data_IF_132429994960
#
_entry.id   IF_132429994960
#
_cell.length_a   1.000
_cell.length_b   1.000
_cell.length_c   1.000
_cell.angle_alpha   90.00
_cell.angle_beta   90.00
_cell.angle_gamma   90.00
#
_symmetry.space_group_name_H-M   'P 1'
#
loop_
_entity.id
_entity.type
_entity.pdbx_description
1 polymer ?
#
# COMPACT_ATOMS: atom_id res chain seq x y z
N UNK A 1 39.38 14.11 -32.95
CA UNK A 1 38.58 14.65 -33.73
C UNK A 1 37.67 13.35 -32.47
N UNK A 2 37.99 12.54 -33.03
CA UNK A 2 36.77 11.28 -32.89
C UNK A 2 36.81 11.26 -31.12
N UNK A 3 37.69 11.08 -30.58
CA UNK A 3 38.02 11.19 -28.80
C UNK A 3 36.56 12.59 -28.34
N UNK A 4 36.81 13.56 -28.77
CA UNK A 4 35.79 14.71 -28.63
C UNK A 4 34.51 14.72 -28.84
N UNK A 5 34.26 13.81 -29.92
CA UNK A 5 32.85 13.41 -30.33
C UNK A 5 32.34 11.91 -29.19
N UNK A 6 33.28 11.46 -29.05
CA UNK A 6 32.74 10.19 -28.58
C UNK A 6 32.37 10.28 -26.59
N UNK A 7 33.22 11.58 -26.25
CA UNK A 7 33.41 12.19 -24.89
C UNK A 7 32.06 12.82 -24.66
N UNK A 8 31.75 14.02 -26.14
CA UNK A 8 30.25 14.68 -26.08
C UNK A 8 28.96 13.58 -26.26
N UNK A 9 28.95 12.54 -26.86
CA UNK A 9 28.15 11.76 -26.65
C UNK A 9 27.88 10.85 -25.19
N UNK A 10 29.10 10.77 -24.41
CA UNK A 10 28.69 10.07 -23.13
C UNK A 10 28.17 11.09 -22.10
N UNK A 11 28.65 12.38 -22.40
CA UNK A 11 28.03 13.54 -21.75
C UNK A 11 26.77 13.69 -22.12
N UNK A 12 25.96 13.34 -23.00
CA UNK A 12 24.68 13.66 -23.08
C UNK A 12 24.13 12.82 -22.98
N UNK A 13 23.99 11.34 -23.27
CA UNK A 13 23.55 9.75 -22.78
C UNK A 13 23.74 10.32 -20.71
N UNK A 14 24.63 10.64 -20.45
CA UNK A 14 24.82 10.97 -19.02
C UNK A 14 23.74 11.62 -18.77
N UNK A 15 23.54 13.14 -19.17
CA UNK A 15 22.62 13.96 -18.98
C UNK A 15 21.34 12.96 -18.84
N UNK A 16 20.92 12.41 -20.39
CA UNK A 16 19.35 11.95 -20.88
C UNK A 16 19.21 11.15 -19.74
N UNK A 17 20.43 10.61 -18.88
CA UNK A 17 20.25 9.67 -17.95
C UNK A 17 19.46 10.04 -16.80
N UNK A 18 20.00 11.05 -16.37
CA UNK A 18 20.10 11.96 -15.16
C UNK A 18 18.52 12.86 -15.50
N UNK A 19 18.27 13.28 -16.91
CA UNK A 19 17.21 13.82 -16.64
C UNK A 19 15.75 12.68 -16.52
N UNK A 20 15.91 11.68 -17.29
CA UNK A 20 14.90 10.56 -17.50
C UNK A 20 14.60 9.83 -15.61
N UNK A 21 15.44 9.39 -14.94
CA UNK A 21 15.72 9.28 -13.37
C UNK A 21 14.98 10.53 -12.85
N UNK A 22 15.12 11.68 -13.25
CA UNK A 22 14.50 12.60 -12.35
C UNK A 22 12.71 12.96 -12.64
N UNK A 23 12.86 12.49 -14.10
CA UNK A 23 11.00 12.88 -14.72
C UNK A 23 10.17 11.68 -13.53
N UNK A 24 10.95 10.43 -13.96
CA UNK A 24 9.80 8.85 -13.31
C UNK A 24 9.90 9.63 -12.35
N UNK A 25 10.70 10.17 -11.24
CA UNK A 25 10.79 10.13 -9.86
C UNK A 25 9.76 11.45 -9.44
N UNK A 26 9.77 12.08 -10.12
CA UNK A 26 8.95 13.73 -10.03
C UNK A 26 9.86 14.27 -8.92
N UNK A 27 11.29 14.04 -9.06
CA UNK A 27 12.13 14.73 -8.50
C UNK A 27 12.34 15.70 -8.94
N UNK A 28 12.70 17.14 -7.68
CA UNK A 28 13.22 18.66 -8.63
C UNK A 28 14.61 18.05 -7.92
N UNK A 29 15.58 18.48 -8.80
CA UNK A 29 16.98 18.87 -8.18
C UNK A 29 17.32 19.88 -7.56
N UNK A 30 18.17 20.04 -6.39
CA UNK A 30 18.60 21.25 -5.66
C UNK A 30 19.34 21.62 -6.51
N UNK A 31 20.23 22.93 -6.36
CA UNK A 31 21.46 23.34 -6.85
C UNK A 31 22.75 22.37 -6.58
N UNK A 32 22.54 22.16 -5.10
CA UNK A 32 23.43 21.32 -4.36
C UNK A 32 23.64 19.61 -4.87
N UNK A 33 22.03 18.94 -5.25
CA UNK A 33 21.74 17.81 -6.38
C UNK A 33 23.08 18.11 -7.64
N UNK A 34 22.59 18.90 -8.53
CA UNK A 34 23.63 19.09 -9.41
C UNK A 34 24.89 19.22 -9.69
N UNK A 35 25.68 20.21 -8.64
CA UNK A 35 26.80 19.94 -8.37
C UNK A 35 27.30 18.67 -7.92
N UNK A 36 26.51 18.12 -7.55
CA UNK A 36 27.02 16.58 -6.95
C UNK A 36 26.92 15.42 -7.94
N UNK A 37 25.59 15.32 -9.13
CA UNK A 37 25.60 14.80 -10.05
C UNK A 37 26.73 15.29 -11.27
N UNK A 38 26.90 16.89 -11.33
CA UNK A 38 28.20 16.73 -12.41
C UNK A 38 29.43 16.49 -11.56
N UNK A 39 30.04 17.02 -10.91
CA UNK A 39 31.16 16.86 -10.28
C UNK A 39 31.55 15.46 -9.41
N UNK A 40 30.46 15.05 -8.96
CA UNK A 40 30.92 13.77 -8.14
C UNK A 40 31.06 12.51 -8.88
N UNK A 41 29.59 12.27 -10.37
CA UNK A 41 29.05 11.61 -10.41
C UNK A 41 29.74 11.38 -12.86
N UNK A 42 29.17 12.58 -13.21
CA UNK A 42 29.50 12.54 -14.65
C UNK A 42 30.66 13.12 -15.19
N UNK A 43 31.56 13.85 -14.68
CA UNK A 43 33.15 14.60 -14.83
C UNK A 43 33.81 13.01 -14.69
N UNK A 44 33.68 12.25 -13.17
CA UNK A 44 34.84 11.01 -12.68
C UNK A 44 34.40 9.77 -13.66
N UNK A 45 33.10 9.31 -14.05
CA UNK A 45 32.68 8.63 -15.23
C UNK A 45 33.56 8.44 -16.50
N UNK A 46 33.72 10.36 -16.98
CA UNK A 46 34.31 10.73 -18.36
C UNK A 46 35.77 10.14 -17.99
N UNK A 47 36.36 10.40 -17.08
CA UNK A 47 37.64 9.94 -16.60
C UNK A 47 37.85 8.85 -16.81
N UNK A 48 37.11 7.63 -15.70
CA UNK A 48 36.69 6.64 -16.58
C UNK A 48 36.76 5.60 -17.30
N UNK A 49 36.04 6.13 -18.38
CA UNK A 49 35.93 5.78 -19.61
C UNK A 49 36.82 6.01 -20.46
N UNK A 50 37.59 7.56 -20.56
CA UNK A 50 39.08 7.00 -21.24
C UNK A 50 40.33 5.99 -20.71
N UNK A 51 40.03 5.51 -19.78
CA UNK A 51 40.69 4.67 -19.30
C UNK A 51 40.32 3.18 -19.08
N UNK A 52 38.97 3.13 -18.95
CA UNK A 52 38.32 1.84 -19.11
C UNK A 52 37.47 1.17 -19.93
N UNK A 53 37.18 2.25 -20.73
CA UNK A 53 36.00 2.12 -21.93
C UNK A 53 34.44 1.75 -21.34
N UNK A 54 34.37 0.97 -21.88
CA UNK A 54 32.69 0.30 -21.41
C UNK A 54 32.58 0.36 -20.04
N UNK A 55 33.62 -0.36 -19.04
CA UNK A 55 33.43 -0.62 -17.78
C UNK A 55 33.18 0.46 -16.92
N UNK A 56 32.90 2.11 -17.51
CA UNK A 56 32.96 2.92 -16.54
C UNK A 56 31.64 3.37 -16.44
N UNK A 57 30.78 2.60 -17.43
CA UNK A 57 29.13 2.37 -16.87
C UNK A 57 28.81 2.03 -15.83
N UNK A 58 29.84 0.96 -15.69
CA UNK A 58 29.26 0.40 -14.33
C UNK A 58 29.45 1.04 -13.01
N UNK A 59 30.14 2.32 -13.23
CA UNK A 59 31.20 3.37 -12.07
C UNK A 59 29.57 3.94 -12.07
N UNK A 60 29.19 4.53 -12.99
CA UNK A 60 28.22 5.69 -13.52
C UNK A 60 26.69 5.03 -12.72
N UNK A 61 26.63 4.17 -12.88
CA UNK A 61 25.07 3.01 -12.46
C UNK A 61 25.67 2.95 -11.07
N UNK A 62 26.50 2.81 -10.67
CA UNK A 62 26.43 2.42 -8.84
C UNK A 62 26.50 3.88 -7.78
N UNK A 63 26.96 4.85 -8.56
CA UNK A 63 26.91 6.08 -8.04
C UNK A 63 25.46 6.63 -8.35
N UNK A 64 24.70 6.58 -9.31
CA UNK A 64 23.15 6.57 -9.54
C UNK A 64 22.35 6.22 -7.94
N UNK A 65 22.86 4.77 -8.35
CA UNK A 65 22.23 3.13 -7.39
C UNK A 65 22.38 4.55 -5.56
N UNK A 66 23.18 4.85 -5.81
CA UNK A 66 24.14 5.65 -4.35
C UNK A 66 23.19 6.79 -4.32
N UNK A 67 23.25 7.38 -4.90
CA UNK A 67 21.84 8.58 -4.86
C UNK A 67 20.84 8.97 -4.81
N UNK A 68 20.81 8.08 -5.57
CA UNK A 68 18.68 7.87 -5.32
C UNK A 68 18.04 6.26 -4.22
N UNK A 69 19.10 5.48 -3.69
CA UNK A 69 18.96 4.72 -2.52
C UNK A 69 18.76 5.73 -1.30
N UNK A 70 20.04 6.82 -0.87
CA UNK A 70 19.85 7.72 0.25
C UNK A 70 18.71 8.81 0.04
N UNK A 71 17.91 8.48 -0.87
CA UNK A 71 16.49 9.27 -1.18
C UNK A 71 15.66 8.88 -0.99
N UNK A 72 15.66 7.24 -1.68
CA UNK A 72 14.09 6.84 -2.15
C UNK A 72 13.84 5.62 -1.50
N UNK A 73 15.40 4.57 -1.02
CA UNK A 73 15.53 3.34 -0.88
C UNK A 73 15.00 2.82 -2.04
N UNK A 74 14.66 1.35 -1.71
CA UNK A 74 14.05 0.45 -2.64
C UNK A 74 13.73 1.13 -3.66
N UNK A 75 12.84 1.73 -3.64
CA UNK A 75 12.36 2.63 -5.05
C UNK A 75 13.00 4.09 -6.06
N UNK A 76 14.04 4.00 -5.27
CA UNK A 76 15.04 4.74 -5.90
C UNK A 76 15.87 3.55 -6.45
N UNK A 77 16.32 2.95 -6.26
CA UNK A 77 16.58 1.48 -7.04
C UNK A 77 15.84 1.75 -8.41
N UNK A 78 14.54 1.19 -8.17
CA UNK A 78 13.47 0.42 -9.56
C UNK A 78 13.61 1.75 -10.12
N UNK A 79 13.78 2.95 -9.56
CA UNK A 79 13.83 4.16 -11.03
C UNK A 79 15.09 3.53 -11.84
N UNK A 80 16.18 3.90 -10.92
CA UNK A 80 17.57 3.89 -11.99
C UNK A 80 17.26 2.24 -12.58
N UNK A 81 17.10 1.37 -12.13
CA UNK A 81 17.04 -0.22 -12.77
C UNK A 81 15.77 0.48 -14.42
N UNK A 82 14.38 0.84 -14.09
CA UNK A 82 13.74 1.36 -14.96
C UNK A 82 14.42 2.62 -16.13
N UNK A 83 15.36 3.52 -15.46
CA UNK A 83 15.67 4.61 -16.26
C UNK A 83 16.96 3.70 -17.97
N UNK A 84 17.54 3.21 -16.38
CA UNK A 84 18.68 2.02 -17.51
C UNK A 84 17.92 1.22 -19.05
N UNK A 85 16.90 0.61 -17.99
CA UNK A 85 16.52 -0.13 -19.25
C UNK A 85 15.61 0.71 -20.74
N UNK A 86 15.14 2.04 -19.88
CA UNK A 86 14.33 2.81 -21.11
C UNK A 86 15.43 3.63 -22.07
N UNK A 87 16.94 3.63 -21.79
CA UNK A 87 18.19 3.85 -22.37
C UNK A 87 18.42 3.00 -22.84
N UNK A 88 18.61 1.70 -22.51
CA UNK A 88 19.38 0.63 -23.35
C UNK A 88 18.23 0.44 -24.63
N UNK A 89 16.96 -0.18 -24.60
CA UNK A 89 16.01 0.38 -25.34
C UNK A 89 15.80 1.17 -26.81
N UNK A 90 16.47 2.53 -26.02
CA UNK A 90 16.11 3.61 -27.18
C UNK A 90 17.69 3.73 -27.67
N UNK A 91 18.96 3.55 -27.07
CA UNK A 91 20.17 2.96 -27.76
C UNK A 91 20.37 2.17 -28.56
N UNK A 92 19.72 1.40 -28.52
CA UNK A 92 19.16 0.41 -29.32
C UNK A 92 18.57 0.58 -30.81
N UNK A 93 17.43 1.07 -30.85
CA UNK A 93 16.24 2.01 -31.98
C UNK A 93 17.68 2.72 -32.61
N UNK A 94 17.69 3.99 -31.91
CA UNK A 94 18.69 4.84 -32.11
C UNK A 94 20.13 4.65 -33.33
N UNK A 95 20.57 3.31 -32.61
CA UNK A 95 21.81 2.62 -32.78
C UNK A 95 21.37 2.08 -34.75
N UNK A 96 19.95 1.57 -34.77
CA UNK A 96 19.44 0.28 -35.89
C UNK A 96 19.30 1.86 -36.81
N UNK A 97 18.79 2.63 -36.35
CA UNK A 97 18.80 4.36 -37.82
C UNK A 97 20.37 4.53 -38.09
N UNK A 98 21.09 4.66 -36.88
CA UNK A 98 22.35 5.05 -37.33
C UNK A 98 23.17 3.77 -38.47
N UNK A 99 22.46 2.84 -38.47
CA UNK A 99 23.33 1.73 -39.10
C UNK A 99 22.91 1.34 -40.38
N UNK A 100 21.35 1.93 -40.45
CA UNK A 100 20.94 2.46 -41.16
C UNK A 100 21.22 3.29 -42.23
N UNK A 101 21.23 4.51 -41.96
CA UNK A 101 21.94 5.58 -42.67
C UNK A 101 23.18 5.22 -43.38
N UNK A 102 23.76 4.36 -42.10
CA UNK A 102 25.87 4.55 -42.84
C UNK A 102 25.59 3.58 -43.78
N UNK A 103 24.59 2.49 -43.95
CA UNK A 103 24.45 2.25 -45.53
C UNK A 103 24.17 2.98 -46.37
N UNK A 104 23.97 4.08 -46.80
CA UNK A 104 23.54 5.13 -47.98
C UNK A 104 24.81 6.11 -47.74
N UNK A 105 25.95 5.75 -47.11
CA UNK A 105 27.25 6.70 -46.85
C UNK A 105 26.62 8.28 -46.63
N UNK A 106 26.02 8.57 -45.89
CA UNK A 106 25.76 9.73 -45.17
C UNK A 106 26.90 9.96 -44.29
N UNK A 107 26.95 11.75 -44.02
CA UNK A 107 28.04 12.18 -43.39
C UNK A 107 27.66 11.57 -41.85
N UNK A 108 29.17 10.83 -41.58
CA UNK A 108 29.16 10.84 -40.20
C UNK A 108 28.59 12.19 -39.33
N UNK A 109 28.74 13.12 -39.57
CA UNK A 109 28.68 14.21 -38.02
C UNK A 109 26.91 14.32 -38.49
N UNK A 110 26.30 14.42 -39.70
CA UNK A 110 24.86 14.44 -39.87
C UNK A 110 24.02 12.99 -39.44
N UNK A 111 24.77 11.39 -39.50
CA UNK A 111 24.27 10.43 -38.84
C UNK A 111 24.23 10.58 -37.57
N UNK A 112 25.36 11.27 -37.17
CA UNK A 112 25.31 11.02 -35.13
C UNK A 112 24.20 11.81 -34.58
N UNK A 113 24.08 12.82 -35.59
CA UNK A 113 23.51 14.02 -35.03
C UNK A 113 21.71 13.79 -34.96
N UNK A 114 21.20 12.81 -36.47
CA UNK A 114 20.33 12.40 -36.20
C UNK A 114 19.88 10.98 -34.87
N UNK A 115 21.10 10.51 -34.48
CA UNK A 115 20.92 9.28 -33.88
C UNK A 115 20.83 10.18 -32.24
N UNK A 116 21.19 11.29 -31.84
CA UNK A 116 20.99 12.06 -30.44
C UNK A 116 19.81 12.51 -30.28
N UNK A 117 18.96 13.09 -31.79
CA UNK A 117 17.77 13.31 -31.51
C UNK A 117 16.96 12.40 -31.60
N UNK A 118 16.87 11.18 -31.81
CA UNK A 118 16.73 9.70 -31.98
C UNK A 118 16.44 9.50 -30.87
N UNK A 119 17.60 9.48 -30.05
CA UNK A 119 17.80 8.08 -28.52
C UNK A 119 17.34 9.81 -27.81
N UNK A 120 17.05 11.18 -27.75
CA UNK A 120 16.49 11.82 -26.85
C UNK A 120 15.02 11.41 -26.94
N UNK A 121 14.49 11.88 -27.79
CA UNK A 121 13.24 11.71 -28.21
C UNK A 121 12.21 10.40 -27.59
N UNK A 122 12.87 9.51 -27.91
CA UNK A 122 12.23 8.29 -27.62
C UNK A 122 12.44 7.48 -26.23
N UNK A 123 13.40 8.35 -25.61
CA UNK A 123 13.89 8.40 -24.19
C UNK A 123 13.12 9.19 -23.34
N UNK A 124 12.67 10.22 -24.06
CA UNK A 124 11.53 11.05 -23.18
C UNK A 124 10.06 10.43 -23.11
N UNK A 125 10.29 10.02 -24.42
CA UNK A 125 8.39 9.12 -24.80
C UNK A 125 8.47 8.34 -23.97
N UNK A 126 9.39 7.06 -23.92
CA UNK A 126 9.39 5.66 -23.14
C UNK A 126 8.86 6.46 -21.83
N UNK A 127 9.65 7.16 -21.37
CA UNK A 127 9.91 7.68 -19.98
C UNK A 127 8.45 7.91 -19.77
N UNK A 128 7.66 8.68 -20.29
CA UNK A 128 6.03 9.18 -19.86
C UNK A 128 5.43 7.53 -19.41
N UNK A 129 5.53 6.41 -20.15
CA UNK A 129 5.09 5.88 -20.14
C UNK A 129 4.99 4.55 -18.78
N UNK A 130 6.88 4.61 -18.64
CA UNK A 130 7.44 4.13 -17.29
C UNK A 130 6.69 4.62 -16.18
N UNK A 131 6.04 6.38 -16.25
CA UNK A 131 5.22 6.91 -15.12
C UNK A 131 4.19 6.63 -15.11
N UNK A 132 3.17 6.43 -15.83
CA UNK A 132 1.80 6.07 -15.68
C UNK A 132 2.23 4.42 -15.17
N UNK A 133 3.06 3.71 -15.45
CA UNK A 133 3.05 2.19 -14.55
C UNK A 133 3.55 2.61 -13.42
N UNK A 134 4.30 3.23 -13.79
CA UNK A 134 4.81 3.95 -11.78
C UNK A 134 3.84 4.40 -11.13
N UNK A 135 2.80 5.10 -11.59
CA UNK A 135 1.73 5.88 -10.65
C UNK A 135 0.75 4.52 -10.56
N UNK A 136 0.52 3.93 -11.21
CA UNK A 136 -0.31 2.67 -11.02
C UNK A 136 -0.20 2.19 -9.83
N UNK A 137 1.35 1.64 -9.94
CA UNK A 137 2.04 0.69 -8.90
C UNK A 137 1.93 1.18 -7.45
N UNK A 138 2.26 2.35 -7.68
CA UNK A 138 2.52 3.48 -6.39
C UNK A 138 0.77 3.37 -5.21
N UNK A 139 -0.40 3.09 -6.73
CA UNK A 139 -1.63 3.24 -6.00
C UNK A 139 -2.29 2.07 -5.29
N UNK A 140 -1.59 0.88 -6.19
CA UNK A 140 -1.53 -0.29 -5.76
C UNK A 140 -1.02 -0.81 -4.48
N UNK A 141 -1.66 -1.82 -4.00
CA UNK A 141 -1.21 -2.81 -2.77
C UNK A 141 0.67 -3.54 -2.69
N UNK A 142 1.22 -3.40 -4.23
CA UNK A 142 2.34 -4.62 -4.64
C UNK A 142 3.13 -3.01 -4.25
N UNK A 143 2.61 -1.46 -4.03
CA UNK A 143 3.96 -0.64 -3.55
C UNK A 143 4.04 -1.06 -1.43
N UNK A 144 3.14 -1.83 -1.21
CA UNK A 144 3.92 -2.10 0.43
C UNK A 144 4.28 -3.39 0.22
N UNK A 145 3.93 -4.26 -0.61
CA UNK A 145 4.64 -5.42 -0.70
C UNK A 145 6.09 -5.79 -0.86
N UNK A 146 7.37 -5.65 0.40
CA UNK A 146 8.76 -5.51 0.03
C UNK A 146 8.97 -6.84 -0.69
N UNK A 147 8.46 -8.38 -0.88
CA UNK A 147 8.88 -9.07 -1.24
C UNK A 147 8.64 -9.00 -2.86
N UNK A 148 7.46 -8.60 -2.93
CA UNK A 148 7.28 -7.88 -4.62
C UNK A 148 8.16 -7.29 -5.08
N UNK A 149 8.12 -6.18 -4.08
CA UNK A 149 9.32 -4.83 -4.63
C UNK A 149 10.55 -5.42 -5.07
N UNK A 150 11.43 -6.15 -4.15
CA UNK A 150 12.59 -7.05 -3.79
C UNK A 150 12.67 -7.90 -5.09
N UNK A 151 11.98 -9.09 -5.43
CA UNK A 151 11.79 -9.70 -6.61
C UNK A 151 11.72 -9.30 -8.36
N UNK A 152 10.78 -7.72 -8.43
CA UNK A 152 10.97 -6.55 -9.15
C UNK A 152 12.48 -6.06 -9.28
N UNK A 153 12.75 -5.72 -8.70
CA UNK A 153 14.36 -4.94 -8.48
C UNK A 153 15.65 -5.88 -9.09
N UNK A 154 15.33 -7.42 -8.48
CA UNK A 154 16.37 -8.75 -8.60
C UNK A 154 16.15 -8.71 -10.21
N UNK A 155 14.79 -9.07 -10.75
CA UNK A 155 14.67 -9.62 -12.01
C UNK A 155 15.11 -8.27 -13.05
N UNK A 156 15.09 -6.89 -12.95
CA UNK A 156 15.61 -5.55 -13.25
C UNK A 156 17.02 -5.83 -13.34
N UNK A 157 17.18 -6.21 -12.20
CA UNK A 157 19.02 -6.28 -11.98
C UNK A 157 19.47 -7.32 -13.01
N UNK A 158 19.13 -8.44 -13.15
CA UNK A 158 19.34 -10.16 -13.80
C UNK A 158 19.35 -9.51 -15.73
N UNK A 159 18.08 -8.55 -15.93
CA UNK A 159 18.09 -8.01 -17.10
C UNK A 159 19.05 -6.97 -17.83
N UNK A 160 19.61 -6.28 -16.73
CA UNK A 160 20.47 -5.16 -16.90
C UNK A 160 21.72 -6.28 -17.37
N UNK A 161 22.24 -7.25 -16.09
CA UNK A 161 23.50 -7.54 -16.40
C UNK A 161 23.17 -8.65 -17.45
N UNK A 162 22.24 -9.25 -18.12
CA UNK A 162 22.43 -9.96 -19.59
C UNK A 162 22.62 -9.08 -20.30
N UNK A 163 21.61 -7.70 -20.67
CA UNK A 163 21.82 -6.83 -21.73
C UNK A 163 23.58 -5.98 -21.55
N UNK A 164 24.45 -6.14 -20.23
CA UNK A 164 25.33 -5.31 -20.07
C UNK A 164 26.82 -6.48 -20.74
N UNK A 165 26.47 -7.83 -20.38
CA UNK A 165 27.03 -9.37 -20.97
C UNK A 165 27.30 -8.87 -22.64
N UNK A 166 26.09 -8.74 -23.52
CA UNK A 166 26.03 -8.84 -25.05
C UNK A 166 25.93 -7.32 -25.72
N UNK A 167 26.90 -6.38 -24.83
CA UNK A 167 26.93 -5.35 -25.60
C UNK A 167 28.32 -5.64 -26.63
N UNK A 168 28.21 -5.14 -27.92
CA UNK A 168 29.25 -5.26 -28.80
C UNK A 168 30.76 -4.77 -28.71
N UNK A 169 31.32 -5.56 -28.60
CA UNK A 169 32.77 -5.21 -28.13
C UNK A 169 33.71 -4.62 -29.57
N UNK A 170 33.70 -5.09 -30.93
CA UNK A 170 33.54 -4.31 -32.16
C UNK A 170 32.14 -3.93 -33.26
N UNK A 171 32.87 -3.39 -34.38
CA UNK A 171 31.74 -2.78 -35.16
C UNK A 171 31.60 -3.85 -36.15
N UNK A 172 32.21 -5.26 -36.28
CA UNK A 172 31.68 -6.31 -36.58
C UNK A 172 30.36 -6.90 -36.42
N UNK A 173 30.67 -7.19 -35.03
CA UNK A 173 29.45 -7.62 -34.24
C UNK A 173 28.18 -6.87 -34.02
N UNK A 174 27.59 -5.73 -35.16
CA UNK A 174 26.70 -4.79 -35.16
C UNK A 174 25.56 -5.97 -35.08
N UNK A 175 25.57 -6.51 -36.44
CA UNK A 175 24.55 -7.93 -37.00
C UNK A 175 24.25 -8.81 -35.60
N UNK A 176 25.00 -9.31 -34.90
CA UNK A 176 24.92 -9.69 -33.65
C UNK A 176 24.21 -9.09 -32.54
N UNK A 177 24.59 -8.09 -32.67
CA UNK A 177 24.00 -7.01 -31.66
C UNK A 177 22.09 -6.88 -32.17
N UNK A 178 22.32 -6.51 -33.62
CA UNK A 178 20.50 -6.43 -33.76
C UNK A 178 19.69 -7.48 -33.36
N UNK A 179 20.34 -9.06 -33.59
CA UNK A 179 19.05 -9.74 -33.35
C UNK A 179 18.92 -10.34 -31.47
N UNK A 180 20.36 -9.54 -31.25
CA UNK A 180 20.38 -10.00 -29.43
C UNK A 180 19.47 -8.77 -28.84
N UNK A 181 19.19 -7.59 -29.66
CA UNK A 181 18.23 -6.23 -28.81
C UNK A 181 16.78 -6.54 -29.52
N UNK A 182 16.44 -6.85 -30.77
CA UNK A 182 15.03 -7.94 -30.69
C UNK A 182 14.34 -8.64 -30.13
N UNK A 183 15.56 -9.25 -29.41
CA UNK A 183 15.42 -10.70 -28.46
C UNK A 183 14.86 -10.25 -26.96
N UNK A 184 16.01 -8.94 -26.40
CA UNK A 184 15.85 -8.46 -25.39
C UNK A 184 14.78 -7.26 -25.42
N UNK A 185 14.32 -6.63 -26.51
CA UNK A 185 13.19 -5.98 -26.89
C UNK A 185 11.65 -6.64 -26.79
N UNK A 186 11.55 -7.62 -26.95
CA UNK A 186 10.52 -8.91 -27.44
C UNK A 186 10.73 -9.38 -25.76
N UNK A 187 11.75 -9.82 -24.57
CA UNK A 187 11.94 -10.26 -23.44
C UNK A 187 11.59 -9.64 -22.57
N UNK A 188 11.62 -7.64 -22.80
CA UNK A 188 11.04 -6.67 -21.94
C UNK A 188 10.19 -6.04 -22.02
N UNK A 189 8.99 -6.21 -23.63
CA UNK A 189 7.90 -6.15 -23.88
C UNK A 189 6.79 -7.28 -22.94
N UNK A 190 7.12 -8.54 -23.32
CA UNK A 190 6.46 -10.22 -22.47
C UNK A 190 6.33 -9.16 -21.26
N UNK A 191 8.40 -8.84 -20.48
CA UNK A 191 8.07 -8.83 -18.56
C UNK A 191 6.68 -7.17 -18.41
N UNK A 192 6.80 -6.24 -19.36
CA UNK A 192 6.06 -5.49 -18.95
C UNK A 192 4.68 -5.74 -19.02
N UNK A 193 3.95 -6.27 -19.92
CA UNK A 193 2.36 -6.98 -20.03
C UNK A 193 2.56 -7.78 -18.78
N UNK A 194 3.53 -8.75 -18.27
CA UNK A 194 3.19 -9.58 -17.41
C UNK A 194 2.70 -8.57 -15.72
N UNK A 195 4.00 -7.28 -15.87
CA UNK A 195 3.78 -6.77 -14.71
C UNK A 195 2.35 -6.05 -14.79
N UNK A 196 2.06 -5.44 -15.98
CA UNK A 196 0.88 -5.02 -15.90
C UNK A 196 -0.51 -6.00 -15.25
N UNK A 197 -0.26 -7.28 -15.57
CA UNK A 197 -1.47 -8.08 -15.73
C UNK A 197 -1.70 -8.69 -14.51
N UNK A 198 -0.01 -8.39 -13.69
CA UNK A 198 -0.36 -9.14 -12.12
C UNK A 198 -0.64 -7.71 -11.71
N UNK A 199 -0.62 -6.74 -11.94
CA UNK A 199 -0.41 -5.37 -10.94
C UNK A 199 -2.31 -5.74 -10.99
N UNK A 200 -2.82 -6.12 -11.95
CA UNK A 200 -4.76 -5.69 -12.41
C UNK A 200 -5.18 -6.95 -11.71
N UNK A 201 -4.77 -8.03 -11.71
CA UNK A 201 -4.70 -9.48 -10.99
C UNK A 201 -5.01 -9.22 -9.35
N UNK A 202 -3.97 -8.52 -8.97
CA UNK A 202 -3.94 -8.42 -7.73
C UNK A 202 -4.64 -6.58 -7.19
N UNK A 203 -4.98 -5.84 -7.80
CA UNK A 203 -5.77 -4.96 -7.40
C UNK A 203 -6.97 -5.27 -7.98
N UNK A 204 -7.79 -6.16 -8.56
CA UNK A 204 -8.73 -6.92 -8.38
C UNK A 204 -9.43 -7.64 -7.86
N UNK A 205 -8.33 -8.87 -7.11
CA UNK A 205 -8.56 -9.52 -5.92
C UNK A 205 -8.56 -8.77 -4.36
N UNK A 206 -7.80 -7.63 -4.20
CA UNK A 206 -8.24 -7.08 -3.27
C UNK A 206 -9.33 -6.22 -3.00
N UNK A 207 -10.10 -5.71 -4.19
CA UNK A 207 -11.42 -5.22 -4.41
C UNK A 207 -12.10 -6.05 -4.26
N UNK A 208 -12.03 -7.52 -4.64
CA UNK A 208 -12.80 -8.56 -4.50
C UNK A 208 -13.25 -8.96 -2.69
N UNK A 209 -12.05 -9.14 -2.08
CA UNK A 209 -11.70 -9.14 -0.71
C UNK A 209 -12.47 -8.07 0.08
N UNK A 210 -12.42 -6.93 -0.24
CA UNK A 210 -12.45 -5.75 0.37
C UNK A 210 -14.46 -5.50 0.05
N UNK A 211 -15.15 -5.83 -0.88
CA UNK A 211 -16.67 -5.97 -1.29
C UNK A 211 -17.22 -7.08 -0.60
N UNK A 212 -16.12 -8.62 -0.27
CA UNK A 212 -16.45 -9.21 0.05
C UNK A 212 -17.12 -8.91 1.60
N UNK A 213 -15.86 -8.28 2.41
CA UNK A 213 -16.16 -8.09 3.56
C UNK A 213 -17.09 -7.05 4.33
N UNK A 214 -17.49 -6.23 3.20
CA UNK A 214 -18.58 -5.51 3.50
C UNK A 214 -19.56 -5.60 3.12
N UNK A 215 -19.83 -6.73 2.26
CA UNK A 215 -21.08 -7.82 2.33
C UNK A 215 -20.88 -8.31 3.02
N UNK A 216 -20.50 -9.16 3.84
CA UNK A 216 -20.13 -9.98 5.36
C UNK A 216 -21.13 -9.46 6.36
N UNK A 217 -20.19 -7.49 6.81
CA UNK A 217 -20.49 -6.75 7.71
C UNK A 217 -21.61 -6.27 7.40
N UNK A 218 -22.67 -5.97 6.41
CA UNK A 218 -23.74 -5.83 6.00
C UNK A 218 -24.63 -7.18 6.23
N UNK A 219 -24.20 -8.24 6.27
CA UNK A 219 -25.21 -9.45 6.39
C UNK A 219 -24.96 -9.16 7.53
N UNK A 220 -23.93 -9.92 8.28
CA UNK A 220 -24.06 -9.46 10.00
C UNK A 220 -25.37 -8.20 10.90
N UNK A 221 -24.89 -7.09 10.15
CA UNK A 221 -26.09 -5.61 10.36
C UNK A 221 -27.59 -6.15 10.38
N UNK A 222 -27.50 -6.94 9.10
CA UNK A 222 -29.03 -6.88 8.66
C UNK A 222 -29.51 -8.33 9.87
N UNK A 223 -29.07 -9.32 10.27
CA UNK A 223 -29.60 -10.07 11.24
C UNK A 223 -29.38 -9.07 12.57
N UNK A 224 -28.66 -8.40 13.00
CA UNK A 224 -28.80 -7.56 14.34
C UNK A 224 -30.04 -6.95 14.08
N UNK A 225 -30.56 -6.10 12.89
CA UNK A 225 -31.76 -5.42 13.00
C UNK A 225 -32.75 -6.59 12.91
N UNK A 226 -32.64 -7.74 12.12
CA UNK A 226 -34.12 -8.36 12.21
C UNK A 226 -34.10 -9.30 14.06
N UNK A 227 -33.15 -9.07 15.00
CA UNK A 227 -33.09 -9.93 16.23
C UNK A 227 -32.97 -8.70 16.67
N UNK A 228 -33.54 -7.17 16.52
CA UNK A 228 -33.65 -5.97 17.58
C UNK A 228 -35.28 -6.09 17.04
N UNK A 229 -35.58 -6.38 16.06
CA UNK A 229 -37.30 -5.86 15.10
C UNK A 229 -38.08 -7.27 16.20
N UNK A 230 -37.95 -8.55 16.23
CA UNK A 230 -38.40 -9.56 16.38
C UNK A 230 -38.33 -8.96 18.48
N UNK A 231 -37.43 -8.71 18.85
CA UNK A 231 -37.26 -8.72 20.48
C UNK A 231 -38.19 -7.48 20.87
N UNK A 232 -38.26 -6.50 19.76
CA UNK A 232 -39.01 -5.28 20.07
C UNK A 232 -40.49 -5.71 19.41
N UNK A 233 -41.35 -6.57 18.67
CA UNK A 233 -42.26 -7.32 18.51
C UNK A 233 -42.93 -7.60 19.52
N UNK A 234 -41.94 -8.97 20.09
CA UNK A 234 -42.54 -9.88 20.75
C UNK A 234 -42.93 -8.58 22.68
N UNK A 235 -42.05 -7.24 23.01
CA UNK A 235 -42.01 -6.52 23.75
C UNK A 235 -43.49 -6.02 23.96
N UNK A 236 -43.75 -5.71 22.48
CA UNK A 236 -45.40 -4.36 21.84
C UNK A 236 -46.19 -5.60 22.16
N UNK A 237 -46.17 -6.70 21.85
CA UNK A 237 -47.32 -7.97 21.93
C UNK A 237 -47.39 -8.18 23.58
N UNK A 238 -46.43 -8.59 24.18
CA UNK A 238 -46.59 -8.75 25.75
C UNK A 238 -46.84 -7.29 26.49
N UNK A 239 -46.82 -5.88 26.20
CA UNK A 239 -47.53 -4.99 26.42
C UNK A 239 -48.61 -4.60 26.38
N UNK A 240 -48.85 -5.53 24.94
CA UNK A 240 -50.23 -5.19 24.32
C UNK A 240 -51.21 -6.46 25.33
N UNK A 241 -51.17 -7.06 25.60
CA UNK A 241 -51.19 -7.94 26.72
C UNK A 241 -51.81 -7.82 27.95
N UNK A 242 -50.57 -7.15 28.42
CA UNK A 242 -50.37 -6.43 30.21
C UNK A 242 -52.02 -5.53 29.83
N UNK A 243 -51.66 -4.58 29.24
CA UNK A 243 -52.86 -3.54 29.04
C UNK A 243 -54.36 -4.43 28.83
N UNK A 244 -54.75 -5.25 28.08
CA UNK A 244 -56.01 -5.80 28.14
C UNK A 244 -55.90 -7.03 28.93
N UNK A 245 -55.11 -7.27 29.73
CA UNK A 245 -55.70 -8.04 30.75
C UNK A 245 -55.44 -6.91 32.27
N UNK A 246 -55.33 -5.98 32.11
CA UNK A 246 -55.54 -4.56 33.13
C UNK A 246 -57.45 -4.24 33.09
N UNK A 247 -57.27 -4.08 31.60
CA UNK A 247 -58.63 -3.73 31.37
C UNK A 247 -60.14 -4.29 31.78
N UNK A 248 -59.86 -5.57 31.19
CA UNK A 248 -60.57 -6.68 31.62
C UNK A 248 -60.91 -6.48 33.16
N UNK A 249 -60.31 -6.78 34.05
CA UNK A 249 -60.29 -6.20 35.93
C UNK A 249 -61.13 -4.64 35.59
N UNK A 250 -60.34 -4.02 35.31
CA UNK A 250 -61.08 -3.10 35.55
C UNK A 250 -62.75 -2.80 34.91
N UNK A 251 -63.20 -3.56 34.03
CA UNK A 251 -64.63 -3.67 33.68
C UNK A 251 -65.29 -4.57 34.43
N UNK A 252 -64.63 -5.99 35.04
CA UNK A 252 -65.51 -6.42 35.62
C UNK A 252 -65.56 -6.03 37.02
N UNK A 253 -65.12 -4.75 37.10
CA UNK A 253 -65.06 -3.76 39.04
C UNK A 253 -64.09 -4.52 39.85
N UNK A 254 -63.18 -5.98 39.70
CA UNK A 254 -62.16 -6.30 40.33
C UNK A 254 -60.78 -5.40 40.56
N UNK A 255 -61.18 -4.61 41.67
CA UNK A 255 -59.50 -3.68 42.12
C UNK A 255 -58.73 -4.65 42.87
N UNK A 256 -59.10 -5.56 43.49
CA UNK A 256 -58.26 -6.95 43.96
C UNK A 256 -57.28 -7.85 43.22
N UNK A 257 -58.40 -8.33 42.28
CA UNK A 257 -57.33 -9.12 41.35
C UNK A 257 -56.25 -8.52 40.51
N UNK A 258 -56.80 -6.93 40.30
CA UNK A 258 -55.88 -6.00 39.55
C UNK A 258 -54.44 -5.19 40.31
N UNK A 259 -55.24 -5.40 41.51
CA UNK A 259 -53.39 -5.07 42.96
C UNK A 259 -52.87 -6.29 42.52
N UNK A 260 -52.95 -7.31 42.63
CA UNK A 260 -52.26 -9.04 42.87
C UNK A 260 -51.92 -9.16 41.67
N UNK A 261 -52.17 -9.26 40.17
CA UNK A 261 -51.80 -8.96 38.92
C UNK A 261 -50.91 -8.16 38.67
N UNK A 262 -50.59 -6.82 39.11
CA UNK A 262 -49.72 -5.89 39.60
C UNK A 262 -48.40 -6.48 39.90
N UNK A 263 -48.95 -6.76 41.46
CA UNK A 263 -47.99 -7.33 42.04
C UNK A 263 -46.72 -8.32 41.43
N UNK A 264 -48.11 -9.37 41.22
CA UNK A 264 -47.19 -10.58 41.32
C UNK A 264 -46.60 -10.74 39.52
N UNK A 265 -47.32 -9.66 38.65
CA UNK A 265 -46.39 -9.76 37.05
C UNK A 265 -46.33 -8.31 36.32
N UNK A 266 -46.36 -7.14 36.91
CA UNK A 266 -45.71 -6.39 36.65
C UNK A 266 -44.64 -5.41 37.36
N UNK A 267 -44.40 -5.63 38.55
CA UNK A 267 -43.86 -5.25 39.58
C UNK A 267 -42.30 -5.62 39.35
N UNK A 268 -42.76 -6.87 39.36
CA UNK A 268 -41.34 -7.60 38.37
C UNK A 268 -40.73 -7.37 37.90
N UNK A 269 -41.19 -7.39 36.11
CA UNK A 269 -40.90 -6.90 35.05
C UNK A 269 -40.48 -4.95 35.34
N UNK A 270 -40.86 -4.45 35.69
CA UNK A 270 -40.66 -3.30 36.96
C UNK A 270 -38.72 -3.34 37.03
N UNK A 271 -39.04 -3.94 37.93
CA UNK A 271 -37.61 -4.17 39.05
C UNK A 271 -36.44 -5.27 37.90
N UNK A 272 -36.65 -5.79 36.76
CA UNK A 272 -35.66 -6.33 35.93
C UNK A 272 -35.59 -5.39 35.06
N UNK A 273 -36.36 -4.47 34.65
CA UNK A 273 -35.45 -3.09 33.75
C UNK A 273 -35.16 -2.65 34.29
N UNK A 274 -35.35 -2.28 35.32
CA UNK A 274 -34.72 -1.30 36.49
C UNK A 274 -33.32 -1.87 36.99
N UNK A 275 -32.96 -3.20 37.01
CA UNK A 275 -31.85 -3.68 37.83
C UNK A 275 -31.13 -3.83 36.67
N UNK A 276 -31.41 -4.34 35.37
CA UNK A 276 -30.88 -4.50 33.76
C UNK A 276 -29.88 -2.56 33.42
N UNK A 277 -30.64 -1.64 33.67
CA UNK A 277 -30.26 -0.37 34.05
C UNK A 277 -29.56 -0.10 35.38
N UNK A 278 -29.59 -0.54 36.15
CA UNK A 278 -28.89 -0.62 37.21
C UNK A 278 -27.47 -1.52 37.59
N UNK A 279 -27.43 -2.86 36.73
CA UNK A 279 -26.44 -3.40 36.49
C UNK A 279 -25.21 -2.71 35.48
N UNK A 280 -26.04 -1.58 34.93
CA UNK A 280 -24.38 -0.45 34.25
C UNK A 280 -23.88 0.36 34.77
N UNK A 281 -24.94 0.46 36.01
CA UNK A 281 -24.81 2.35 36.55
C UNK A 281 -23.34 2.19 37.13
N UNK A 282 -22.62 3.75 36.83
CA UNK A 282 -21.34 3.58 36.98
C UNK A 282 -19.97 3.55 35.59
N UNK A 283 -20.43 2.95 34.90
CA UNK A 283 -19.61 2.91 34.04
C UNK A 283 -19.33 3.98 32.91
N UNK A 284 -20.61 5.09 32.97
CA UNK A 284 -20.26 5.93 32.94
C UNK A 284 -19.91 7.15 33.87
N UNK A 285 -19.39 6.89 34.93
CA UNK A 285 -18.40 7.30 35.72
C UNK A 285 -16.82 7.11 35.62
N UNK A 286 -16.68 6.27 35.15
CA UNK A 286 -15.51 5.76 34.33
C UNK A 286 -15.05 6.80 33.19
N UNK A 287 -13.98 7.73 33.06
CA UNK A 287 -13.65 8.44 31.88
C UNK A 287 -12.64 7.99 31.57
N UNK A 288 -11.74 7.31 32.06
CA UNK A 288 -10.73 6.76 31.30
C UNK A 288 -10.57 5.48 30.15
N UNK A 289 -10.65 6.50 29.22
CA UNK A 289 -10.96 5.75 28.31
C UNK A 289 -10.50 3.94 27.74
N UNK A 290 -9.57 3.71 28.00
CA UNK A 290 -8.18 2.33 27.60
C UNK A 290 -9.35 1.78 28.65
N UNK A 291 -9.47 2.04 29.60
CA UNK A 291 -10.18 1.20 31.20
C UNK A 291 -11.27 0.92 30.84
N UNK A 292 -12.35 1.93 30.49
CA UNK A 292 -13.77 1.67 30.22
C UNK A 292 -14.01 0.99 28.94
N UNK A 293 -13.45 0.93 28.09
CA UNK A 293 -13.51 0.47 27.01
C UNK A 293 -13.20 -1.53 27.70
N UNK A 294 -11.77 -2.16 28.35
CA UNK A 294 -12.08 -2.84 28.15
C UNK A 294 -12.85 -3.60 29.36
N UNK A 295 -13.37 -2.70 30.89
CA UNK A 295 -14.28 -2.85 31.43
C UNK A 295 -15.71 -3.70 30.88
N UNK A 296 -15.96 -2.75 29.70
CA UNK A 296 -16.94 -2.89 29.20
C UNK A 296 -17.36 -4.25 28.35
N UNK A 297 -15.94 -4.66 26.99
CA UNK A 297 -15.83 -5.91 27.24
C UNK A 297 -16.24 -7.25 27.79
N UNK A 298 -15.79 -7.10 29.31
CA UNK A 298 -15.60 -7.94 30.36
C UNK A 298 -17.10 -8.17 30.41
N UNK A 299 -17.69 -7.08 30.49
CA UNK A 299 -18.79 -7.17 31.20
C UNK A 299 -19.80 -7.67 30.00
N UNK A 300 -19.62 -7.47 29.14
CA UNK A 300 -20.47 -8.54 27.68
C UNK A 300 -19.44 -9.48 27.67
N UNK A 301 -18.91 -9.88 27.63
CA UNK A 301 -18.47 -11.27 27.64
C UNK A 301 -18.69 -11.99 28.73
N UNK A 302 -19.20 -11.34 29.90
CA UNK A 302 -19.75 -12.45 31.57
C UNK A 302 -21.16 -12.68 31.05
N UNK A 303 -21.83 -11.63 30.40
CA UNK A 303 -23.21 -11.68 29.95
C UNK A 303 -23.46 -12.29 28.91
N UNK A 304 -22.82 -12.57 27.87
CA UNK A 304 -22.57 -13.91 27.07
C UNK A 304 -23.15 -15.07 27.48
N UNK A 305 -21.81 -15.15 28.64
CA UNK A 305 -21.91 -16.62 29.33
C UNK A 305 -22.94 -16.91 30.29
N UNK A 306 -23.94 -16.00 30.13
CA UNK A 306 -24.95 -15.68 31.38
C UNK A 306 -24.19 -15.97 33.09
N UNK A 307 -23.33 -15.03 32.84
CA UNK A 307 -22.98 -14.99 34.46
C UNK A 307 -23.62 -13.59 34.89
N UNK A 308 -23.90 -13.55 35.93
CA UNK A 308 -24.41 -12.13 36.32
C UNK A 308 -23.38 -11.52 37.09
N UNK A 309 -22.97 -10.34 36.70
CA UNK A 309 -22.08 -9.08 36.77
C UNK A 309 -22.68 -7.70 37.16
N UNK A 310 -21.97 -7.59 37.98
CA UNK A 310 -22.58 -5.71 38.58
C UNK A 310 -21.28 -4.78 38.61
N UNK A 311 -21.57 -3.48 38.41
CA UNK A 311 -20.34 -3.02 38.53
C UNK A 311 -20.97 -1.34 39.14
N UNK A 312 -19.92 -1.40 40.20
CA UNK A 312 -20.23 -0.12 40.79
C UNK A 312 -19.35 0.65 40.77
N UNK A 313 -19.52 2.13 40.73
CA UNK A 313 -18.77 3.20 40.70
C UNK A 313 -18.84 4.36 41.17
N UNK A 314 -18.71 4.67 42.49
CA UNK A 314 -19.33 5.50 42.93
C UNK A 314 -18.91 6.57 42.80
N UNK A 315 -17.67 7.58 42.09
CA UNK A 315 -17.70 8.82 42.10
C UNK A 315 -17.20 8.62 40.58
N UNK A 316 -16.70 10.08 39.94
CA UNK A 316 -16.34 10.18 38.46
C UNK A 316 -14.88 9.93 38.97
N UNK A 317 -14.15 9.07 37.68
CA UNK A 317 -13.05 8.95 37.79
C UNK A 317 -12.33 9.04 36.21
N UNK A 318 -11.26 10.30 36.14
CA UNK A 318 -10.98 10.99 35.16
C UNK A 318 -9.01 10.35 34.78
N UNK A 319 -9.14 10.03 35.81
CA UNK A 319 -7.24 9.73 35.72
C UNK A 319 -7.17 8.60 37.24
N UNK A 320 -5.77 7.75 36.94
CA UNK A 320 -5.51 6.78 37.58
C UNK A 320 -4.45 6.43 37.49
N UNK A 321 -3.44 6.76 38.75
CA UNK A 321 -1.80 6.89 38.85
C UNK A 321 -0.69 5.46 38.76
N UNK A 322 -1.20 5.05 37.05
CA UNK A 322 -0.81 3.85 36.83
C UNK A 322 -0.53 3.99 35.37
N UNK A 323 0.76 3.10 34.65
CA UNK A 323 0.57 2.79 32.97
C UNK A 323 -0.38 2.31 32.55
N UNK A 324 -1.24 2.77 32.03
CA UNK A 324 -2.67 2.60 30.88
C UNK A 324 -2.40 0.61 30.49
N UNK A 325 -1.30 0.54 29.87
CA UNK A 325 -0.92 -0.88 29.55
C UNK A 325 -0.71 -1.89 30.68
N UNK A 326 -0.26 -1.61 31.82
CA UNK A 326 0.01 -2.17 33.16
C UNK A 326 -1.84 -2.50 33.81
N UNK A 327 -1.77 -1.47 33.94
CA UNK A 327 -3.32 -1.27 34.50
C UNK A 327 -4.70 -1.90 33.57
N UNK A 328 -4.50 -2.13 32.52
CA UNK A 328 -4.92 -2.73 31.64
C UNK A 328 -4.58 -4.64 31.55
N UNK A 329 -4.00 -5.02 31.23
CA UNK A 329 -3.72 -6.09 31.87
C UNK A 329 -3.74 -6.70 33.30
N UNK A 330 -3.26 -6.11 33.99
CA UNK A 330 -4.08 -6.58 35.58
C UNK A 330 -5.48 -7.02 35.82
N UNK A 331 -6.53 -5.64 35.11
CA UNK A 331 -7.91 -5.32 35.46
C UNK A 331 -8.42 -6.81 34.45
N UNK A 332 -7.24 -7.40 33.08
CA UNK A 332 -7.78 -8.04 32.45
C UNK A 332 -7.97 -9.55 33.09
N UNK A 333 -6.47 -9.43 33.39
CA UNK A 333 -6.62 -10.97 33.74
C UNK A 333 -7.11 -11.06 35.48
N UNK A 334 -7.43 -10.54 36.17
CA UNK A 334 -8.86 -9.96 36.84
C UNK A 334 -9.77 -10.49 36.79
N UNK A 335 -10.43 -9.70 35.77
CA UNK A 335 -11.86 -10.07 35.06
C UNK A 335 -11.76 -11.29 34.62
N UNK A 336 -10.82 -12.29 33.56
CA UNK A 336 -11.03 -13.34 33.55
C UNK A 336 -10.90 -14.63 34.27
N UNK A 337 -9.74 -14.49 35.21
CA UNK A 337 -9.93 -15.33 35.79
C UNK A 337 -11.15 -15.36 37.20
N UNK A 338 -12.08 -14.27 36.97
CA UNK A 338 -13.68 -14.48 37.65
C UNK A 338 -14.49 -14.93 37.03
N UNK A 339 -14.43 -14.70 35.40
CA UNK A 339 -15.40 -15.42 34.88
C UNK A 339 -15.25 -16.62 34.54
N UNK A 340 -13.91 -17.06 34.21
CA UNK A 340 -13.14 -18.68 34.35
C UNK A 340 -13.85 -19.54 35.27
N UNK A 341 -13.69 -18.42 36.38
CA UNK A 341 -13.86 -19.35 38.09
C UNK A 341 -15.57 -19.46 38.51
N UNK A 342 -16.44 -18.42 37.43
CA UNK A 342 -17.91 -18.63 37.56
C UNK A 342 -18.57 -19.34 36.66
#
# INVERSE_FOLDING_TARGET
MEILIAVFIVLFQSFIFASVTSIIQKYKYSQRDYILLIFGIVIPSIVLYLIFDKYSLLYLILCFFIFYFRRAKIFGIITVLLSILVLLINDFIATWVFAYLNTYHINFYVTSFIYMVIFALGCYLFSYIIITLFNKLKTSWLYINKLYLIALAVFLACGFVIFFSFLPRTVGDIYEFQYFGIICFISFSVFSILIIATTLTIEREINYKRKKQELDDYYKYTVQIEKINNKMRKFRHDYTNILLTMSEYLRDDDLEGLKKYYQEHISPLKREFESNTMRLNGIENLKVREIKGLITTKILQAQENDIEITVEVADEITRIDMDAIQLSRVIGIIMDNAIEAS
#
